data_IF_763627421129
#
_entry.id   IF_763627421129
#
_cell.length_a   1.000
_cell.length_b   1.000
_cell.length_c   1.000
_cell.angle_alpha   90.00
_cell.angle_beta   90.00
_cell.angle_gamma   90.00
#
_symmetry.space_group_name_H-M   'P 1'
#
loop_
_entity.id
_entity.type
_entity.pdbx_description
1 polymer ?
#
# COMPACT_ATOMS: atom_id res chain seq x y z
N UNK A 1 31.48 -9.07 9.38
CA UNK A 1 31.32 -7.67 9.52
C UNK A 1 29.90 -7.35 9.56
N UNK A 2 29.02 -6.48 10.36
CA UNK A 2 27.85 -6.30 10.21
C UNK A 2 27.26 -5.16 10.11
N UNK A 3 26.81 -5.25 8.45
CA UNK A 3 26.45 -4.13 8.07
C UNK A 3 25.89 -3.43 9.02
N UNK A 4 25.47 -2.26 9.70
CA UNK A 4 24.40 -1.61 10.00
C UNK A 4 23.78 -0.76 9.28
N UNK A 5 22.62 -1.49 8.63
CA UNK A 5 21.58 -0.74 7.67
C UNK A 5 21.23 0.41 8.50
N UNK A 6 21.06 1.55 8.22
CA UNK A 6 20.66 2.47 9.01
C UNK A 6 18.99 2.47 8.54
N UNK A 7 18.55 3.26 9.79
CA UNK A 7 16.89 2.68 9.91
C UNK A 7 16.44 3.98 8.74
N UNK A 8 15.49 3.38 8.27
CA UNK A 8 14.90 3.98 7.09
C UNK A 8 13.90 5.18 7.78
N UNK A 9 13.87 6.59 7.48
CA UNK A 9 12.96 7.58 8.02
C UNK A 9 11.89 8.06 7.30
N UNK A 10 11.11 8.66 7.58
CA UNK A 10 10.21 9.97 7.00
C UNK A 10 9.92 11.37 7.34
N UNK A 11 9.23 12.20 7.23
CA UNK A 11 8.97 13.25 7.61
C UNK A 11 7.33 13.22 7.47
N UNK A 12 7.06 13.74 9.03
CA UNK A 12 5.73 13.59 9.21
C UNK A 12 4.54 14.71 9.89
N UNK A 13 3.65 15.50 9.37
CA UNK A 13 2.76 16.30 10.17
C UNK A 13 1.70 16.01 10.86
N UNK A 14 1.23 16.61 11.71
CA UNK A 14 -0.10 16.14 12.63
C UNK A 14 -1.34 16.67 11.97
N UNK A 15 -1.30 17.69 10.06
CA UNK A 15 -1.91 17.73 9.79
C UNK A 15 -2.05 17.74 8.32
N UNK A 16 -2.43 17.71 7.18
CA UNK A 16 -2.43 17.62 5.73
C UNK A 16 -2.81 18.91 5.06
N UNK A 17 -3.18 19.70 5.32
CA UNK A 17 -3.39 21.22 5.28
C UNK A 17 -2.11 21.90 4.91
N UNK A 18 -1.33 22.07 4.09
CA UNK A 18 -0.22 22.98 3.81
C UNK A 18 -0.42 24.41 4.59
N UNK A 19 -1.30 24.88 5.08
CA UNK A 19 -1.12 25.97 6.07
C UNK A 19 -1.18 25.68 7.39
N UNK A 20 -1.78 24.54 7.75
CA UNK A 20 -1.60 23.83 8.85
C UNK A 20 -0.39 23.39 9.47
N UNK A 21 0.77 22.69 8.57
CA UNK A 21 1.70 22.54 8.26
C UNK A 21 2.46 23.45 8.61
N UNK A 22 2.46 24.76 8.43
CA UNK A 22 3.20 25.53 8.73
C UNK A 22 3.60 26.36 9.82
N UNK A 23 2.77 26.20 10.85
CA UNK A 23 1.99 26.37 12.03
C UNK A 23 2.76 25.03 13.29
N UNK A 24 3.88 26.12 13.86
CA UNK A 24 4.19 25.64 15.17
C UNK A 24 3.92 24.25 15.94
N UNK A 25 5.09 22.91 15.77
CA UNK A 25 4.55 22.05 16.47
C UNK A 25 3.23 21.15 15.26
N UNK A 26 2.93 21.48 14.27
CA UNK A 26 2.74 20.92 13.18
C UNK A 26 3.63 19.74 12.65
N UNK A 27 4.61 20.35 12.20
CA UNK A 27 5.82 19.26 12.13
C UNK A 27 6.31 17.74 13.13
N UNK A 28 6.12 17.48 12.77
CA UNK A 28 6.79 16.08 13.72
C UNK A 28 7.84 15.84 13.50
N UNK A 29 9.01 16.65 12.69
CA UNK A 29 10.18 15.86 12.26
C UNK A 29 10.47 14.88 11.69
N UNK A 30 11.70 14.58 11.17
CA UNK A 30 12.35 13.25 10.41
C UNK A 30 11.98 12.03 11.56
N UNK A 31 11.26 11.32 11.48
CA UNK A 31 10.57 9.96 12.20
C UNK A 31 11.06 8.72 11.60
N UNK A 32 12.30 7.60 12.20
CA UNK A 32 12.36 7.16 12.28
C UNK A 32 11.10 5.57 12.08
N UNK A 33 11.65 4.35 11.42
CA UNK A 33 10.88 3.55 10.78
C UNK A 33 12.02 2.42 11.45
N UNK A 34 11.94 2.23 13.09
CA UNK A 34 12.42 0.99 13.48
C UNK A 34 11.98 -0.38 13.59
N UNK A 35 13.02 -1.30 12.94
CA UNK A 35 11.73 -2.77 13.04
C UNK A 35 11.06 -2.86 11.65
N UNK A 36 10.22 -4.20 11.74
CA UNK A 36 9.78 -4.49 10.53
C UNK A 36 8.47 -3.43 9.72
N UNK A 37 8.03 -3.25 8.62
CA UNK A 37 7.14 -2.65 7.93
C UNK A 37 5.23 -2.75 9.00
N UNK A 38 5.29 -3.71 9.21
CA UNK A 38 4.02 -4.41 10.04
C UNK A 38 4.51 -3.23 11.78
N UNK A 39 2.95 -2.33 12.26
CA UNK A 39 2.41 -1.91 12.81
C UNK A 39 2.99 -0.38 13.02
N UNK A 40 4.08 0.23 11.55
CA UNK A 40 5.09 1.69 11.59
C UNK A 40 3.34 2.49 11.69
N UNK A 41 2.55 1.76 10.76
CA UNK A 41 1.49 3.07 10.28
C UNK A 41 0.72 3.28 11.43
N UNK A 42 0.48 2.03 12.48
CA UNK A 42 -0.18 3.22 13.67
C UNK A 42 0.41 3.33 14.39
N UNK A 43 2.06 3.50 15.04
CA UNK A 43 2.81 3.89 15.77
C UNK A 43 2.74 5.32 14.94
N UNK A 44 3.27 5.78 13.97
CA UNK A 44 2.57 7.27 13.43
C UNK A 44 1.26 7.48 13.71
N UNK A 45 0.20 6.79 13.21
CA UNK A 45 -1.11 7.08 13.64
C UNK A 45 -1.03 8.26 15.43
N UNK A 46 -0.60 7.19 16.29
CA UNK A 46 -0.67 7.49 17.74
C UNK A 46 0.43 8.65 17.54
N UNK A 47 1.67 8.81 17.06
CA UNK A 47 2.01 10.07 17.41
C UNK A 47 1.38 11.37 17.00
N UNK A 48 0.18 11.17 16.10
CA UNK A 48 -0.22 12.04 15.88
C UNK A 48 -0.23 12.13 13.95
N UNK A 49 0.29 11.80 13.62
CA UNK A 49 0.55 12.14 11.97
C UNK A 49 -0.71 11.68 11.46
N UNK A 50 -1.17 13.15 10.24
CA UNK A 50 -2.35 12.84 9.54
C UNK A 50 -1.43 12.69 7.96
N UNK A 51 -0.34 13.73 7.76
CA UNK A 51 0.51 13.44 6.72
C UNK A 51 1.73 13.16 6.73
N UNK A 52 2.64 12.35 5.82
CA UNK A 52 3.50 12.07 5.59
C UNK A 52 4.57 12.00 4.51
N UNK A 53 5.85 12.41 4.33
CA UNK A 53 6.20 11.77 3.41
C UNK A 53 7.81 11.27 3.36
N UNK A 54 7.56 10.21 1.90
CA UNK A 54 8.89 9.72 1.97
C UNK A 54 10.05 9.72 1.10
N UNK A 55 10.75 10.05 1.42
CA UNK A 55 12.28 10.69 1.06
C UNK A 55 12.51 10.19 -0.36
N UNK A 56 12.69 8.51 -0.24
CA UNK A 56 13.44 7.97 -1.23
C UNK A 56 11.67 7.74 -2.64
N UNK A 57 11.92 7.38 -3.92
CA UNK A 57 10.58 6.82 -4.27
C UNK A 57 10.84 5.00 -3.85
N UNK A 58 9.56 4.50 -4.17
CA UNK A 58 9.00 3.08 -4.00
C UNK A 58 9.16 2.46 -5.00
N UNK A 59 10.39 2.26 -5.27
CA UNK A 59 11.20 1.50 -6.75
C UNK A 59 10.96 -0.01 -6.97
N UNK A 60 9.90 -0.34 -7.92
CA UNK A 60 9.03 -1.39 -8.66
C UNK A 60 9.72 -1.96 -10.01
N UNK A 61 11.31 -1.05 -9.95
CA UNK A 61 11.92 -1.62 -11.07
C UNK A 61 12.56 -3.25 -11.29
N UNK A 62 13.06 -3.91 -12.31
CA UNK A 62 13.44 -5.15 -12.09
C UNK A 62 14.98 -5.50 -11.19
N UNK A 63 15.46 -4.30 -10.92
CA UNK A 63 16.65 -4.48 -10.77
C UNK A 63 16.98 -3.28 -9.46
N UNK A 64 15.37 -3.07 -8.65
CA UNK A 64 15.61 -2.34 -7.70
C UNK A 64 15.43 -4.08 -6.23
N UNK A 65 15.62 -3.17 -5.08
CA UNK A 65 15.76 -4.40 -3.86
C UNK A 65 14.31 -4.31 -3.65
N UNK A 66 13.86 -5.61 -4.09
CA UNK A 66 12.16 -5.90 -3.60
C UNK A 66 11.98 -5.21 -1.73
N UNK A 67 13.02 -6.00 -0.96
CA UNK A 67 12.87 -5.82 0.51
C UNK A 67 12.87 -4.42 0.80
N UNK A 68 13.55 -3.40 0.09
CA UNK A 68 13.09 -1.77 0.00
C UNK A 68 11.79 -1.50 -0.57
N UNK A 69 10.98 -2.46 -1.62
CA UNK A 69 9.94 -2.21 -2.66
C UNK A 69 8.79 -2.31 -1.29
N UNK A 70 8.96 -3.68 -0.85
CA UNK A 70 7.84 -4.33 0.09
C UNK A 70 7.94 -3.44 1.37
N UNK A 71 8.88 -3.30 1.67
CA UNK A 71 8.36 -2.15 2.65
C UNK A 71 7.92 -0.90 2.52
N UNK A 72 8.39 -0.29 1.41
CA UNK A 72 7.85 0.95 0.88
C UNK A 72 6.21 0.91 0.65
N UNK A 73 6.09 -0.45 0.21
CA UNK A 73 4.21 -0.31 -0.44
C UNK A 73 3.85 -0.85 0.85
N UNK A 74 4.11 -1.70 1.63
CA UNK A 74 3.52 -1.66 3.04
C UNK A 74 3.50 -0.64 3.67
N UNK A 75 4.19 0.00 3.92
CA UNK A 75 3.81 0.84 4.65
C UNK A 75 2.74 2.19 4.01
N UNK A 76 2.93 2.48 2.56
CA UNK A 76 1.87 3.86 1.50
C UNK A 76 0.88 2.54 2.12
N UNK A 77 0.58 1.55 2.23
CA UNK A 77 -0.59 0.62 1.67
C UNK A 77 -1.47 0.47 3.23
N UNK A 78 -0.51 0.40 4.20
CA UNK A 78 -1.17 0.74 5.59
C UNK A 78 -1.92 2.74 6.18
N UNK A 79 -0.64 3.31 5.66
CA UNK A 79 -1.04 4.17 5.82
C UNK A 79 -2.41 4.96 4.83
N UNK A 80 -2.36 4.53 3.66
CA UNK A 80 -4.24 5.06 3.22
C UNK A 80 -4.92 4.38 3.74
N UNK A 81 -5.31 3.02 4.33
CA UNK A 81 -6.07 2.04 4.72
C UNK A 81 -6.06 3.34 6.12
N UNK A 82 -5.76 3.93 7.05
CA UNK A 82 -5.76 4.72 8.09
C UNK A 82 -6.23 6.14 7.73
N UNK A 83 -6.22 6.53 6.57
CA UNK A 83 -6.73 7.63 5.94
C UNK A 83 -5.46 8.85 6.32
N UNK A 84 -4.06 8.24 6.07
CA UNK A 84 -3.24 9.33 6.13
C UNK A 84 -2.58 9.79 5.16
N UNK A 85 -2.30 11.17 4.79
CA UNK A 85 -2.01 12.01 3.55
C UNK A 85 -0.48 10.90 2.94
N UNK A 86 -0.36 10.09 1.92
CA UNK A 86 0.64 9.87 1.35
C UNK A 86 1.36 10.76 0.83
N UNK A 87 2.66 11.06 0.90
CA UNK A 87 3.57 11.92 -0.61
C UNK A 87 4.49 11.38 -0.38
N UNK A 88 4.83 10.02 -1.78
CA UNK A 88 5.74 9.65 -2.20
C UNK A 88 5.52 9.63 -3.53
N UNK A 89 6.86 8.81 -4.21
CA UNK A 89 7.31 8.98 -5.64
C UNK A 89 7.02 7.00 -5.75
N UNK A 90 6.40 6.69 -7.52
CA UNK A 90 6.37 5.26 -7.54
C UNK A 90 7.36 5.57 -8.43
N UNK A 91 8.43 4.32 -8.49
CA UNK A 91 9.12 4.24 -10.20
C UNK A 91 8.79 2.58 -10.59
N UNK A 92 8.31 2.53 -11.77
CA UNK A 92 7.78 1.65 -12.93
C UNK A 92 9.33 1.23 -13.51
N UNK A 93 9.02 -0.23 -14.31
CA UNK A 93 9.78 -0.12 -15.55
C UNK A 93 9.24 0.76 -16.61
N UNK A 94 10.08 1.25 -17.37
CA UNK A 94 9.17 2.23 -18.52
C UNK A 94 8.37 1.07 -19.88
N UNK A 95 8.69 -0.26 -19.88
CA UNK A 95 7.20 -0.97 -20.41
C UNK A 95 6.28 -1.88 -19.44
N UNK A 96 6.49 -1.43 -18.20
CA UNK A 96 5.28 -2.02 -17.54
C UNK A 96 3.84 -1.60 -17.89
N UNK A 97 3.73 -0.98 -18.88
CA UNK A 97 2.16 -0.97 -19.14
C UNK A 97 1.05 -0.04 -18.27
N UNK A 98 0.15 -0.82 -18.09
CA UNK A 98 -1.28 -0.61 -17.02
C UNK A 98 -0.81 -1.18 -15.60
N UNK A 99 0.75 -1.45 -15.16
CA UNK A 99 1.11 -2.21 -13.94
C UNK A 99 0.69 -1.31 -12.90
N UNK A 100 0.67 -0.12 -13.02
CA UNK A 100 0.06 1.51 -12.21
C UNK A 100 -1.11 1.03 -11.26
N UNK A 101 -2.35 0.69 -12.58
CA UNK A 101 -3.76 0.20 -12.23
C UNK A 101 -3.55 -0.82 -10.85
N UNK A 102 -2.71 -1.56 -10.78
CA UNK A 102 -3.26 -2.62 -9.68
C UNK A 102 -2.99 -2.05 -8.07
N UNK A 103 -2.25 -0.77 -8.79
CA UNK A 103 -1.92 0.23 -7.43
C UNK A 103 -3.19 1.03 -6.66
N UNK A 104 -3.77 1.22 -8.15
CA UNK A 104 -4.59 2.29 -8.00
C UNK A 104 -5.86 2.66 -7.13
N UNK A 105 -5.90 1.97 -6.30
CA UNK A 105 -6.07 2.39 -4.82
C UNK A 105 -5.91 2.82 -3.50
N UNK A 106 -4.40 2.73 -3.63
CA UNK A 106 -3.66 3.10 -2.88
C UNK A 106 -3.42 4.57 -3.17
N UNK A 107 -3.05 5.97 -1.92
CA UNK A 107 -2.71 6.93 -2.15
C UNK A 107 -2.17 7.44 -3.27
N UNK A 108 -2.96 8.11 -4.14
CA UNK A 108 -1.62 8.49 -5.60
C UNK A 108 -0.56 9.37 -5.06
N UNK A 109 0.68 8.32 -5.76
CA UNK A 109 2.12 9.18 -5.35
C UNK A 109 2.17 10.59 -6.27
N UNK A 110 2.67 11.60 -5.40
CA UNK A 110 3.19 12.75 -6.17
C UNK A 110 3.37 12.92 -7.44
N UNK A 111 4.42 11.41 -7.95
CA UNK A 111 4.60 11.59 -9.00
C UNK A 111 5.48 9.91 -9.28
N UNK A 112 4.79 9.69 -10.58
CA UNK A 112 5.10 8.18 -11.24
C UNK A 112 6.40 8.40 -12.56
N UNK A 113 7.00 7.56 -11.84
CA UNK A 113 8.20 7.66 -12.73
C UNK A 113 8.41 6.57 -13.85
N UNK A 114 8.64 6.43 -15.40
CA UNK A 114 8.98 5.06 -15.89
C UNK A 114 8.20 4.79 -16.98
N UNK A 115 7.15 4.54 -17.09
CA UNK A 115 6.04 4.16 -18.20
C UNK A 115 6.29 5.61 -18.69
N UNK A 116 5.80 5.34 -20.40
CA UNK A 116 5.25 6.08 -21.37
C UNK A 116 4.12 6.79 -20.63
N UNK A 117 3.65 7.84 -20.94
CA UNK A 117 2.47 8.51 -20.38
C UNK A 117 2.18 8.48 -18.99
N UNK A 118 3.11 8.44 -18.20
CA UNK A 118 3.06 8.48 -16.75
C UNK A 118 2.16 9.45 -16.16
N UNK A 119 2.59 10.66 -16.87
CA UNK A 119 1.20 12.17 -15.97
C UNK A 119 0.14 11.44 -16.57
N UNK A 120 0.07 10.93 -17.80
CA UNK A 120 -1.98 10.43 -18.13
C UNK A 120 -2.30 9.61 -16.88
N UNK A 121 -1.66 8.53 -17.10
CA UNK A 121 -1.82 7.44 -15.91
C UNK A 121 -1.83 7.77 -14.55
N UNK A 122 -1.26 8.91 -13.96
CA UNK A 122 -1.23 9.51 -12.81
C UNK A 122 -2.56 10.43 -12.30
N UNK A 123 -2.82 11.06 -13.86
CA UNK A 123 -4.33 11.87 -13.70
C UNK A 123 -5.06 10.79 -13.44
N UNK A 124 -5.20 10.20 -14.07
CA UNK A 124 -6.19 9.09 -13.91
C UNK A 124 -6.05 8.12 -12.53
N UNK A 125 -5.32 7.55 -12.22
CA UNK A 125 -5.29 7.73 -10.97
C UNK A 125 -5.86 8.37 -9.74
N UNK A 126 -5.33 9.46 -9.57
CA UNK A 126 -5.72 10.70 -9.15
C UNK A 126 -7.47 11.18 -8.88
N UNK A 127 -7.96 11.07 -10.50
CA UNK A 127 -9.43 11.01 -10.79
C UNK A 127 -10.32 9.86 -10.36
N UNK A 128 -9.54 8.91 -10.26
CA UNK A 128 -9.93 7.67 -9.56
C UNK A 128 -9.62 6.80 -8.13
N UNK A 129 -9.58 8.03 -7.71
CA UNK A 129 -8.71 7.34 -5.98
C UNK A 129 -9.92 7.89 -4.90
N UNK A 130 -10.15 6.46 -4.27
CA UNK A 130 -10.89 7.03 -2.78
C UNK A 130 -10.66 5.76 -1.80
N UNK A 131 -10.75 6.26 -0.84
CA UNK A 131 -9.98 5.23 0.25
C UNK A 131 -11.65 3.80 0.21
N UNK A 132 -11.13 2.69 0.71
CA UNK A 132 -11.87 1.54 0.52
C UNK A 132 -12.11 1.06 -1.30
N UNK A 133 -10.97 1.73 -1.81
CA UNK A 133 -11.51 0.96 -3.65
C UNK A 133 -11.09 -0.46 -3.59
N UNK A 134 -10.24 -0.67 -2.84
CA UNK A 134 -9.54 -2.45 -2.86
C UNK A 134 -9.48 -2.71 -1.25
N UNK A 135 -9.92 -3.20 -0.38
CA UNK A 135 -9.93 -3.71 1.00
C UNK A 135 -10.39 -5.08 0.89
N UNK A 136 -10.33 -5.68 1.99
CA UNK A 136 -10.61 -7.04 2.20
C UNK A 136 -10.89 -6.90 3.91
N UNK A 137 -11.83 -8.16 4.50
CA UNK A 137 -12.78 -8.21 5.78
C UNK A 137 -12.55 -10.06 6.21
N UNK A 138 -12.07 -9.63 7.53
CA UNK A 138 -12.34 -11.50 7.94
C UNK A 138 -13.74 -11.59 8.93
N UNK A 139 -14.69 -12.11 8.14
CA UNK A 139 -16.31 -12.04 8.71
C UNK A 139 -16.08 -13.61 9.81
N UNK A 140 -16.91 -14.08 10.42
CA UNK A 140 -16.73 -15.42 10.84
C UNK A 140 -16.96 -16.26 10.32
N UNK A 141 -15.94 -17.17 9.96
CA UNK A 141 -15.60 -18.36 9.34
C UNK A 141 -15.44 -18.06 7.89
N UNK A 142 -15.34 -16.68 7.31
CA UNK A 142 -14.89 -16.58 5.84
C UNK A 142 -14.31 -14.99 5.86
N UNK A 143 -13.75 -14.81 4.67
CA UNK A 143 -12.63 -13.32 3.91
C UNK A 143 -13.99 -12.77 3.21
N UNK A 144 -13.51 -11.95 2.77
CA UNK A 144 -14.49 -10.97 1.83
C UNK A 144 -13.38 -9.48 1.39
N UNK A 145 -13.40 -10.16 0.03
CA UNK A 145 -12.69 -8.82 -0.82
C UNK A 145 -13.51 -8.24 -1.63
N UNK A 146 -13.44 -7.04 -1.55
CA UNK A 146 -14.10 -5.61 -2.70
C UNK A 146 -12.83 -4.96 -3.05
N UNK A 147 -13.14 -5.07 -4.64
CA UNK A 147 -12.40 -4.24 -5.67
C UNK A 147 -13.19 -3.58 -6.63
N UNK A 148 -12.89 -2.22 -6.74
CA UNK A 148 -13.24 -1.38 -7.67
C UNK A 148 -12.39 -0.74 -8.76
N UNK A 149 -11.09 -1.39 -8.40
CA UNK A 149 -9.99 -0.79 -9.51
C UNK A 149 -10.06 -0.81 -10.62
N UNK A 150 -11.00 -1.45 -11.07
CA UNK A 150 -11.63 -1.65 -12.96
C UNK A 150 -12.82 -0.86 -13.46
N UNK A 151 -13.14 -0.54 -11.75
CA UNK A 151 -14.66 -0.02 -12.74
C UNK A 151 -15.58 -0.22 -11.86
N UNK A 152 -16.00 -1.52 -12.22
CA UNK A 152 -17.07 -2.11 -11.61
C UNK A 152 -16.54 -3.19 -10.05
N UNK A 153 -17.59 -3.39 -8.73
CA UNK A 153 -17.22 -4.53 -8.00
C UNK A 153 -16.77 -5.56 -8.19
N UNK A 154 -15.89 -5.91 -8.53
CA UNK A 154 -15.41 -7.10 -8.01
C UNK A 154 -15.52 -8.11 -6.60
N UNK A 155 -16.17 -9.21 -6.13
CA UNK A 155 -16.20 -9.79 -4.99
C UNK A 155 -15.29 -11.02 -4.79
N UNK A 156 -14.54 -11.34 -4.10
CA UNK A 156 -14.09 -12.72 -3.63
C UNK A 156 -14.58 -12.75 -2.24
N UNK A 157 -14.71 -14.10 -2.39
CA UNK A 157 -15.63 -14.90 -0.88
C UNK A 157 -14.76 -16.17 -0.80
N UNK A 158 -14.05 -16.55 0.72
CA UNK A 158 -13.76 -17.58 0.54
C UNK A 158 -14.17 -18.09 2.14
N UNK A 159 -14.04 -19.37 2.45
CA UNK A 159 -14.42 -19.98 3.65
C UNK A 159 -13.36 -20.77 4.35
N UNK A 160 -12.39 -21.23 3.11
CA UNK A 160 -11.63 -22.18 3.53
C UNK A 160 -10.03 -21.35 4.57
N UNK A 161 -10.02 -22.12 5.63
CA UNK A 161 -8.90 -21.44 6.21
C UNK A 161 -7.44 -20.93 5.72
N UNK A 162 -7.23 -21.38 4.81
CA UNK A 162 -6.20 -21.60 4.09
C UNK A 162 -5.86 -20.14 3.36
N UNK A 163 -7.09 -19.53 2.51
CA UNK A 163 -7.16 -18.33 2.63
C UNK A 163 -6.41 -17.45 3.55
N UNK A 164 -7.27 -17.26 4.25
CA UNK A 164 -6.91 -16.34 5.79
C UNK A 164 -5.56 -16.42 6.01
N UNK A 165 -5.11 -17.77 6.19
CA UNK A 165 -3.86 -17.79 6.69
C UNK A 165 -2.54 -17.35 5.64
N UNK A 166 -2.89 -17.60 4.09
CA UNK A 166 -2.36 -17.15 3.18
C UNK A 166 -2.24 -15.46 2.87
N UNK A 167 -3.40 -15.07 3.61
CA UNK A 167 -3.01 -12.94 3.40
C UNK A 167 -2.62 -13.14 4.50
N UNK A 168 -2.59 -13.64 5.73
CA UNK A 168 -1.71 -13.41 6.78
C UNK A 168 -0.39 -13.80 6.47
N UNK A 169 0.15 -14.15 5.72
CA UNK A 169 2.02 -14.44 5.28
C UNK A 169 2.37 -13.43 4.33
N UNK A 170 1.29 -13.36 3.41
CA UNK A 170 1.33 -11.90 1.85
C UNK A 170 1.58 -10.61 2.65
N UNK A 171 0.88 -10.53 4.13
CA UNK A 171 0.51 -9.10 4.20
C UNK A 171 1.76 -7.93 4.12
N UNK A 172 2.80 -8.53 4.42
CA UNK A 172 3.97 -7.53 4.42
C UNK A 172 4.91 -8.23 3.37
N UNK A 173 4.36 -8.74 2.77
CA UNK A 173 5.01 -9.68 0.96
C UNK A 173 5.43 -11.05 2.21
N UNK A 174 5.82 -12.34 1.28
CA UNK A 174 6.44 -13.39 1.51
C UNK A 174 6.62 -14.05 0.27
N UNK A 175 7.86 -14.97 0.26
CA UNK A 175 8.40 -15.82 -0.87
C UNK A 175 7.26 -16.60 -1.41
N UNK A 176 7.11 -16.39 -3.17
CA UNK A 176 6.02 -16.89 -3.41
C UNK A 176 6.15 -18.81 -3.18
N UNK A 177 6.74 -19.45 -3.35
CA UNK A 177 7.10 -20.69 -3.04
C UNK A 177 6.94 -20.87 -1.18
N UNK A 178 7.04 -20.22 -0.64
CA UNK A 178 6.39 -20.43 0.81
C UNK A 178 5.20 -20.66 1.24
N UNK A 179 3.51 -20.04 0.15
CA UNK A 179 2.72 -20.52 0.09
C UNK A 179 1.89 -21.22 0.08
N UNK A 180 1.01 -21.95 -0.42
CA UNK A 180 -0.06 -22.77 -0.54
C UNK A 180 -0.49 -22.14 -2.42
N UNK A 181 0.53 -22.98 -3.23
CA UNK A 181 0.42 -22.65 -4.73
C UNK A 181 -0.98 -22.16 -5.04
N UNK A 182 -1.69 -23.45 -4.98
CA UNK A 182 -3.20 -23.09 -5.33
C UNK A 182 -4.16 -21.72 -5.40
N UNK A 183 -3.93 -21.54 -3.93
CA UNK A 183 -4.16 -19.98 -3.21
C UNK A 183 -3.79 -18.78 -3.85
N UNK A 184 -2.61 -19.06 -3.91
CA UNK A 184 -1.92 -17.89 -4.34
C UNK A 184 -1.99 -17.52 -6.42
N UNK A 185 -2.24 -18.97 -6.41
CA UNK A 185 -2.41 -18.58 -8.33
C UNK A 185 -3.82 -18.21 -8.01
N UNK A 186 -5.06 -18.55 -7.41
CA UNK A 186 -5.91 -17.50 -6.73
C UNK A 186 -6.11 -16.35 -7.17
N UNK A 187 -5.47 -15.73 -6.06
CA UNK A 187 -5.35 -14.30 -5.72
C UNK A 187 -4.57 -13.95 -6.88
N UNK A 188 -3.60 -14.25 -7.55
CA UNK A 188 -3.37 -14.15 -8.79
C UNK A 188 -4.15 -13.77 -10.08
N UNK A 189 -5.04 -14.83 -10.18
CA UNK A 189 -5.85 -14.14 -11.37
C UNK A 189 -7.05 -13.18 -10.78
N UNK A 190 -7.29 -13.32 -9.98
CA UNK A 190 -8.30 -11.85 -9.23
C UNK A 190 -7.31 -10.97 -8.91
N UNK A 191 -6.19 -10.46 -9.28
CA UNK A 191 -4.76 -9.30 -9.61
C UNK A 191 -5.01 -8.81 -8.13
N UNK A 192 -5.12 -9.85 -7.19
CA UNK A 192 -5.17 -9.47 -5.62
C UNK A 192 -3.74 -9.46 -4.61
N UNK A 193 -3.14 -9.93 -6.10
CA UNK A 193 -1.46 -10.18 -5.49
C UNK A 193 -0.65 -9.18 -6.26
N UNK A 194 0.49 -8.82 -6.05
CA UNK A 194 1.67 -8.21 -6.67
C UNK A 194 3.19 -9.21 -6.90
N UNK A 195 3.39 -9.28 -7.81
CA UNK A 195 5.17 -9.90 -7.49
C UNK A 195 5.92 -9.04 -8.07
N UNK A 196 6.87 -9.02 -6.70
CA UNK A 196 7.89 -8.18 -6.78
C UNK A 196 9.25 -9.15 -6.66
N UNK A 197 10.47 -9.77 -7.64
CA UNK A 197 11.56 -10.52 -7.65
C UNK A 197 10.37 -11.56 -7.15
N UNK A 198 11.19 -12.47 -6.44
CA UNK A 198 10.60 -13.78 -6.10
C UNK A 198 9.49 -14.01 -4.77
N UNK A 199 8.99 -12.33 -4.34
CA UNK A 199 7.97 -12.32 -3.50
C UNK A 199 7.00 -12.04 -4.20
N UNK A 200 5.93 -12.36 -3.50
CA UNK A 200 4.08 -12.04 -3.82
C UNK A 200 3.63 -11.22 -2.60
N UNK A 201 3.08 -9.79 -2.66
CA UNK A 201 2.77 -9.09 -1.50
C UNK A 201 0.99 -8.95 -2.03
N UNK A 202 0.37 -8.66 -1.07
CA UNK A 202 -1.25 -8.71 -0.72
C UNK A 202 -1.41 -7.09 -0.90
N UNK A 203 -1.82 -6.86 -1.80
CA UNK A 203 -2.84 -5.47 -2.33
C UNK A 203 -3.68 -4.77 -1.55
N UNK A 204 -5.14 -6.01 -1.29
CA UNK A 204 -6.02 -4.89 -0.29
C UNK A 204 -5.58 -5.00 1.22
N UNK A 205 -5.94 -3.31 1.40
CA UNK A 205 -5.42 -3.28 2.90
C UNK A 205 -6.62 -3.44 3.65
N UNK A 206 -6.30 -4.23 4.99
CA UNK A 206 -7.49 -3.92 5.67
C UNK A 206 -8.07 -3.22 6.42
N UNK A 207 -9.43 -2.79 6.50
CA UNK A 207 -10.05 -2.15 7.48
C UNK A 207 -10.00 -2.19 8.89
N UNK A 208 -9.08 -1.20 9.62
CA UNK A 208 -9.40 -1.59 10.56
C UNK A 208 -10.59 -0.28 11.54
N UNK A 209 -11.49 0.64 10.65
CA UNK A 209 -11.96 1.09 11.54
C UNK A 209 -13.07 1.75 9.85
N UNK A 210 -14.23 1.13 10.25
CA UNK A 210 -15.33 1.84 9.34
C UNK A 210 -15.46 3.02 9.08
N UNK A 211 -15.30 3.90 8.27
CA UNK A 211 -15.50 5.43 8.15
C UNK A 211 -17.46 5.27 8.49
N UNK A 212 -17.44 5.65 9.08
CA UNK A 212 -18.90 5.46 9.56
C UNK A 212 -20.07 7.05 8.28
N UNK A 213 -19.62 7.11 7.72
CA UNK A 213 -19.90 8.28 6.37
C UNK A 213 -19.56 6.83 5.52
N UNK A 214 -20.60 6.07 5.08
CA UNK A 214 -21.41 5.64 4.32
C UNK A 214 -20.93 6.50 2.98
N UNK A 215 -20.12 6.15 1.90
CA UNK A 215 -20.05 6.40 -0.20
C UNK A 215 -21.74 6.05 0.19
N UNK A 216 -22.67 7.04 0.31
CA UNK A 216 -23.62 7.44 -0.73
C UNK A 216 -23.65 6.97 -1.87
N UNK A 217 -24.30 5.85 -2.62
CA UNK A 217 -24.40 5.72 -4.15
C UNK A 217 -25.17 6.98 -4.60
#
# INVERSE_FOLDING_TARGET
MTVTLATPTLLAWRDYDPAACALPGMFLGEVPLPGPPSGQAERLWQLGARRVRLPDPVDLTATADPAAALHGLGLVRDLTARAVMVEWKLRLDPDSGDRWRMLSHLQPPATLLGPDGAEDALNTWRRGHYLCKCLWRRGPGFIQIRDRRWGELRRFTADEPEYATTIDRLDHGALADTVPKAVLDDFRAEQLVLDIGPYAWWLPYRVSRWLQQSIAI
#
